data_IF_107278264591
#
_entry.id   IF_107278264591
#
_cell.length_a   1.000
_cell.length_b   1.000
_cell.length_c   1.000
_cell.angle_alpha   90.00
_cell.angle_beta   90.00
_cell.angle_gamma   90.00
#
_symmetry.space_group_name_H-M   'P 1'
#
loop_
_entity.id
_entity.type
_entity.pdbx_description
1 polymer ?
#
# COMPACT_ATOMS: atom_id res chain seq x y z
N UNK A 1 9.20 54.30 -27.21
CA UNK A 1 8.25 53.28 -28.35
C UNK A 1 8.63 51.89 -27.68
N UNK A 2 7.98 51.06 -27.25
CA UNK A 2 6.81 50.55 -27.21
C UNK A 2 6.44 50.11 -26.22
N UNK A 3 5.03 50.18 -25.77
CA UNK A 3 4.93 49.62 -24.40
C UNK A 3 4.28 48.24 -24.59
N UNK A 4 4.49 47.31 -23.40
CA UNK A 4 3.68 46.26 -22.82
C UNK A 4 3.22 46.77 -21.84
N UNK A 5 1.85 45.99 -21.37
CA UNK A 5 1.41 46.14 -19.84
C UNK A 5 1.83 45.73 -19.09
N UNK A 6 2.26 46.13 -17.55
CA UNK A 6 1.61 44.83 -16.55
C UNK A 6 0.63 44.05 -16.56
N UNK A 7 1.17 42.55 -16.31
CA UNK A 7 -0.02 41.81 -15.79
C UNK A 7 0.42 41.31 -14.55
N UNK A 8 -0.97 41.12 -13.61
CA UNK A 8 -1.02 41.48 -12.11
C UNK A 8 -0.36 39.80 -11.85
N UNK A 9 -0.58 39.87 -9.91
CA UNK A 9 -0.40 38.37 -9.34
C UNK A 9 -1.22 37.44 -9.73
N UNK A 10 -1.10 36.26 -10.56
CA UNK A 10 -1.54 34.73 -10.06
C UNK A 10 -1.22 34.03 -9.28
N UNK A 11 -1.95 34.28 -8.72
CA UNK A 11 -2.17 33.71 -6.91
C UNK A 11 -2.10 31.95 -7.47
N UNK A 12 -1.27 30.99 -6.87
CA UNK A 12 -0.90 29.72 -7.41
C UNK A 12 -2.06 28.56 -6.75
N UNK A 13 -3.02 28.94 -7.10
CA UNK A 13 -4.34 27.94 -6.88
C UNK A 13 -4.09 26.41 -7.42
N UNK A 14 -3.68 25.30 -6.35
CA UNK A 14 -3.56 23.88 -7.26
C UNK A 14 -4.96 23.74 -7.78
N UNK A 15 -5.38 24.44 -8.87
CA UNK A 15 -6.50 23.71 -10.27
C UNK A 15 -6.24 21.88 -10.30
N UNK A 16 -7.35 21.26 -10.31
CA UNK A 16 -7.35 19.58 -10.53
C UNK A 16 -7.04 19.33 -11.86
N UNK A 17 -6.11 18.52 -11.80
CA UNK A 17 -5.70 17.77 -13.42
C UNK A 17 -7.24 17.98 -14.15
N UNK A 18 -8.27 17.55 -13.90
CA UNK A 18 -9.45 17.07 -14.97
C UNK A 18 -9.35 18.83 -15.65
N UNK A 19 -9.43 19.91 -15.27
CA UNK A 19 -9.51 21.27 -15.76
C UNK A 19 -8.24 21.69 -16.66
N UNK A 20 -7.12 21.27 -16.56
CA UNK A 20 -6.01 21.09 -17.83
C UNK A 20 -6.45 20.20 -19.06
N UNK A 21 -7.50 19.05 -18.89
CA UNK A 21 -7.14 18.49 -19.85
C UNK A 21 -8.34 18.33 -21.26
N UNK A 22 -9.18 19.49 -20.99
CA UNK A 22 -10.28 20.17 -21.79
C UNK A 22 -10.01 20.89 -22.18
N UNK A 23 -8.96 21.20 -22.97
CA UNK A 23 -9.07 22.40 -24.22
C UNK A 23 -9.18 22.42 -25.56
N UNK A 24 -10.20 22.53 -26.02
CA UNK A 24 -10.58 22.43 -28.01
C UNK A 24 -9.86 21.66 -28.53
N UNK A 25 -10.01 20.75 -29.36
CA UNK A 25 -9.55 20.02 -30.30
C UNK A 25 -10.38 20.19 -31.17
N UNK A 26 -9.95 20.93 -33.07
CA UNK A 26 -10.83 20.50 -34.01
C UNK A 26 -10.81 19.46 -35.10
N UNK A 27 -11.39 19.13 -35.59
CA UNK A 27 -11.46 17.44 -35.96
C UNK A 27 -10.52 17.39 -37.16
N UNK A 28 -9.80 17.03 -37.83
CA UNK A 28 -9.40 16.78 -38.84
C UNK A 28 -10.48 14.97 -39.38
N UNK A 29 -11.34 15.31 -40.43
CA UNK A 29 -11.60 14.34 -40.92
C UNK A 29 -10.97 13.45 -41.62
N UNK A 30 -11.57 12.09 -41.02
CA UNK A 30 -10.96 10.55 -41.92
C UNK A 30 -11.95 9.86 -41.49
N UNK A 31 -12.62 9.47 -42.85
CA UNK A 31 -13.94 8.42 -42.27
C UNK A 31 -13.31 6.57 -42.01
N UNK A 32 -13.65 6.08 -41.19
CA UNK A 32 -13.39 4.38 -41.21
C UNK A 32 -14.14 3.85 -40.65
N UNK A 33 -15.27 2.84 -41.29
CA UNK A 33 -16.15 1.77 -40.45
C UNK A 33 -15.55 1.22 -39.54
N UNK A 34 -16.21 1.59 -38.14
CA UNK A 34 -15.42 0.50 -37.12
C UNK A 34 -16.98 -0.27 -36.74
N UNK A 35 -16.74 -1.58 -37.39
CA UNK A 35 -17.91 -2.40 -36.76
C UNK A 35 -18.13 -2.88 -35.40
N UNK A 36 -19.35 -3.39 -34.47
CA UNK A 36 -19.53 -3.01 -33.18
C UNK A 36 -18.65 -3.96 -32.14
N UNK A 37 -17.64 -3.55 -31.61
CA UNK A 37 -16.74 -4.04 -30.38
C UNK A 37 -17.18 -5.23 -29.87
N UNK A 38 -17.08 -6.23 -29.79
CA UNK A 38 -17.28 -7.80 -29.52
C UNK A 38 -17.25 -7.74 -27.58
N UNK A 39 -18.19 -8.55 -26.99
CA UNK A 39 -17.91 -8.43 -25.70
C UNK A 39 -16.65 -9.16 -24.64
N UNK A 40 -15.80 -8.97 -24.72
CA UNK A 40 -14.40 -9.84 -24.98
C UNK A 40 -13.85 -8.58 -24.12
N UNK A 41 -13.75 -6.77 -24.17
CA UNK A 41 -13.42 -6.09 -23.42
C UNK A 41 -13.81 -6.03 -22.55
N UNK A 42 -15.42 -6.14 -21.84
CA UNK A 42 -16.14 -5.80 -21.08
C UNK A 42 -15.56 -6.93 -19.80
N UNK A 43 -15.02 -8.31 -20.61
CA UNK A 43 -14.26 -9.37 -19.52
C UNK A 43 -12.78 -8.85 -19.25
N UNK A 44 -12.36 -8.47 -19.79
CA UNK A 44 -10.85 -8.23 -19.99
C UNK A 44 -10.80 -6.84 -18.87
N UNK A 45 -11.59 -6.11 -19.04
CA UNK A 45 -11.78 -4.60 -17.77
C UNK A 45 -12.08 -5.42 -16.75
N UNK A 46 -13.34 -6.51 -16.32
CA UNK A 46 -13.57 -7.23 -15.23
C UNK A 46 -12.11 -7.89 -14.69
N UNK A 47 -11.54 -8.61 -15.16
CA UNK A 47 -10.31 -9.40 -15.03
C UNK A 47 -9.26 -8.71 -14.16
N UNK A 48 -8.98 -7.45 -15.27
CA UNK A 48 -8.13 -6.45 -14.52
C UNK A 48 -8.69 -5.73 -13.53
N UNK A 49 -9.92 -5.80 -12.90
CA UNK A 49 -10.10 -5.11 -12.09
C UNK A 49 -10.44 -6.44 -10.39
N UNK A 50 -10.63 -7.08 -10.86
CA UNK A 50 -9.90 -8.49 -9.85
C UNK A 50 -8.52 -8.60 -9.91
N UNK A 51 -7.99 -8.64 -10.76
CA UNK A 51 -6.41 -9.11 -10.35
C UNK A 51 -6.01 -7.47 -9.31
N UNK A 52 -6.77 -6.46 -9.94
CA UNK A 52 -6.36 -5.17 -8.68
C UNK A 52 -6.63 -5.43 -7.29
N UNK A 53 -7.66 -6.08 -7.30
CA UNK A 53 -8.46 -6.39 -5.80
C UNK A 53 -8.10 -7.32 -4.85
N UNK A 54 -7.20 -8.49 -5.40
CA UNK A 54 -5.99 -8.96 -4.66
C UNK A 54 -5.31 -8.39 -3.93
N UNK A 55 -4.41 -7.62 -4.43
CA UNK A 55 -3.24 -7.18 -4.49
C UNK A 55 -2.53 -5.55 -3.39
N UNK A 56 -4.22 -5.05 -3.54
CA UNK A 56 -3.90 -3.27 -3.12
C UNK A 56 -4.47 -3.16 -2.03
N UNK A 57 -5.19 -4.13 -1.01
CA UNK A 57 -5.96 -4.18 0.12
C UNK A 57 -5.29 -3.46 1.39
N UNK A 58 -4.61 -2.30 1.07
CA UNK A 58 -4.08 -1.49 2.36
C UNK A 58 -4.18 0.04 1.87
N UNK A 59 -3.70 0.33 -0.17
CA UNK A 59 -4.30 1.22 -0.81
C UNK A 59 -5.53 2.00 -0.93
N UNK A 60 -6.39 0.91 -0.50
CA UNK A 60 -7.60 1.06 -0.41
C UNK A 60 -8.41 1.64 -0.10
N UNK A 61 -8.63 2.48 1.18
CA UNK A 61 -8.93 3.41 1.43
C UNK A 61 -9.24 5.05 0.41
N UNK A 62 -7.52 5.35 -0.52
CA UNK A 62 -7.33 6.31 -1.47
C UNK A 62 -8.10 5.55 -2.61
N UNK A 63 -8.08 4.56 -2.77
CA UNK A 63 -8.06 3.76 -4.12
C UNK A 63 -9.87 3.60 -4.01
N UNK A 64 -10.23 3.04 -3.12
CA UNK A 64 -11.87 3.11 -3.12
C UNK A 64 -12.52 4.25 -3.15
N UNK A 65 -12.11 5.35 -2.88
CA UNK A 65 -12.22 7.16 -2.63
C UNK A 65 -12.24 6.97 -3.83
N UNK A 66 -10.97 7.08 -4.68
CA UNK A 66 -10.77 7.31 -6.43
C UNK A 66 -11.76 6.02 -7.02
N UNK A 67 -12.10 5.13 -6.86
CA UNK A 67 -13.30 3.96 -7.52
C UNK A 67 -14.08 4.80 -7.58
N UNK A 68 -15.08 4.86 -6.10
CA UNK A 68 -16.36 5.64 -6.09
C UNK A 68 -16.37 6.90 -6.91
N UNK A 69 -15.33 7.98 -6.94
CA UNK A 69 -15.03 9.16 -7.39
C UNK A 69 -15.67 8.60 -9.13
N UNK A 70 -14.63 7.96 -9.49
CA UNK A 70 -14.56 7.19 -11.15
C UNK A 70 -15.60 6.90 -11.60
N UNK A 71 -16.63 6.15 -10.76
CA UNK A 71 -17.54 5.32 -10.91
C UNK A 71 -18.52 6.76 -11.44
N UNK A 72 -18.70 7.41 -10.07
CA UNK A 72 -19.61 8.27 -10.52
C UNK A 72 -19.39 9.79 -11.63
N UNK A 73 -17.79 9.66 -12.12
CA UNK A 73 -17.64 10.34 -13.29
C UNK A 73 -17.69 9.46 -14.47
N UNK A 74 -17.61 8.38 -14.41
CA UNK A 74 -18.00 6.91 -15.69
C UNK A 74 -19.87 7.32 -15.75
N UNK A 75 -20.20 7.04 -14.59
CA UNK A 75 -21.69 7.01 -14.68
C UNK A 75 -21.86 8.68 -15.30
N UNK A 76 -21.32 9.80 -14.94
CA UNK A 76 -22.03 10.92 -14.93
C UNK A 76 -21.61 11.55 -16.79
N UNK A 77 -20.58 10.61 -16.89
CA UNK A 77 -20.00 11.01 -18.72
C UNK A 77 -21.08 9.74 -19.45
N UNK A 78 -21.65 8.18 -19.02
CA UNK A 78 -22.69 7.71 -19.50
C UNK A 78 -23.95 7.79 -19.43
N UNK A 79 -23.96 9.04 -18.26
CA UNK A 79 -25.25 9.77 -18.57
C UNK A 79 -25.44 10.71 -19.08
N UNK A 80 -24.60 11.85 -19.39
CA UNK A 80 -24.39 12.68 -20.58
C UNK A 80 -24.43 12.44 -21.63
N UNK A 81 -23.54 11.00 -21.82
CA UNK A 81 -23.71 10.40 -23.55
C UNK A 81 -25.51 10.04 -23.85
N UNK A 82 -25.49 9.51 -22.71
CA UNK A 82 -27.28 8.61 -23.15
C UNK A 82 -28.01 10.44 -22.98
N UNK A 83 -27.97 11.18 -22.21
CA UNK A 83 -28.57 12.39 -22.26
C UNK A 83 -28.19 13.04 -23.70
N UNK A 84 -27.51 13.63 -23.88
CA UNK A 84 -26.72 13.71 -25.51
C UNK A 84 -27.78 13.02 -26.63
N UNK A 85 -27.70 12.06 -26.55
CA UNK A 85 -28.23 10.49 -27.17
C UNK A 85 -29.55 10.63 -27.51
N UNK A 86 -30.40 10.88 -26.14
CA UNK A 86 -31.42 10.92 -25.75
C UNK A 86 -31.85 12.60 -26.18
N UNK A 87 -30.99 13.41 -26.29
CA UNK A 87 -31.75 14.78 -26.72
C UNK A 87 -31.65 15.04 -28.22
N UNK A 88 -30.65 13.63 -29.04
CA UNK A 88 -30.54 14.00 -30.75
C UNK A 88 -31.35 12.81 -30.71
N UNK A 89 -32.11 11.78 -30.24
CA UNK A 89 -33.27 11.15 -30.20
C UNK A 89 -34.78 11.91 -29.87
N UNK A 90 -34.41 12.66 -29.07
CA UNK A 90 -35.33 13.60 -29.65
C UNK A 90 -35.81 14.70 -30.56
N UNK A 91 -34.75 15.21 -30.62
CA UNK A 91 -35.04 16.07 -32.15
C UNK A 91 -35.54 14.93 -32.85
N UNK A 92 -34.79 13.80 -33.01
CA UNK A 92 -35.24 12.98 -34.25
C UNK A 92 -36.32 12.55 -33.78
N UNK A 93 -37.03 12.10 -32.61
CA UNK A 93 -38.50 11.75 -32.13
C UNK A 93 -39.06 13.31 -32.24
N UNK A 94 -38.84 14.59 -31.90
CA UNK A 94 -39.66 15.57 -32.10
C UNK A 94 -39.97 15.05 -33.77
N UNK A 95 -38.98 14.97 -34.65
CA UNK A 95 -39.07 15.58 -36.09
C UNK A 95 -40.05 14.57 -36.51
N UNK A 96 -40.27 13.13 -36.26
CA UNK A 96 -40.88 11.63 -36.06
C UNK A 96 -42.04 12.30 -35.61
N UNK A 97 -42.02 12.59 -34.46
CA UNK A 97 -43.67 12.77 -33.99
C UNK A 97 -44.50 13.96 -34.43
N UNK A 98 -43.69 15.35 -35.27
CA UNK A 98 -44.48 16.20 -35.95
C UNK A 98 -44.77 15.91 -37.03
N UNK A 99 -44.07 14.49 -37.61
CA UNK A 99 -44.16 13.44 -38.45
C UNK A 99 -45.63 12.73 -38.20
N UNK A 100 -45.72 12.11 -37.16
CA UNK A 100 -47.06 11.39 -36.51
C UNK A 100 -47.60 12.21 -35.55
N UNK A 101 -47.98 13.22 -35.30
CA UNK A 101 -49.29 13.98 -34.82
C UNK A 101 -50.41 14.56 -36.17
N UNK A 102 -49.28 14.32 -37.10
CA UNK A 102 -49.97 14.17 -38.20
C UNK A 102 -50.99 12.87 -38.77
N UNK A 103 -50.49 11.68 -38.36
CA UNK A 103 -50.79 10.38 -38.28
C UNK A 103 -51.99 9.93 -37.26
N UNK A 104 -51.07 10.72 -36.51
CA UNK A 104 -52.15 10.37 -34.80
C UNK A 104 -53.45 11.60 -34.93
N UNK A 105 -53.12 12.85 -35.24
CA UNK A 105 -54.76 13.22 -35.72
C UNK A 105 -55.71 12.46 -35.94
N UNK A 106 -55.54 11.32 -36.84
CA UNK A 106 -55.94 10.73 -37.25
C UNK A 106 -56.34 8.84 -36.48
N UNK A 107 -55.84 9.22 -35.57
CA UNK A 107 -55.78 7.64 -34.92
C UNK A 107 -56.17 7.68 -33.44
N UNK A 108 -55.36 8.55 -32.77
CA UNK A 108 -55.66 9.43 -31.26
C UNK A 108 -57.35 9.72 -30.87
N UNK A 109 -58.18 9.43 -31.94
CA UNK A 109 -59.24 9.33 -31.46
C UNK A 109 -59.90 7.99 -31.50
N UNK A 110 -59.55 7.08 -31.02
CA UNK A 110 -60.07 5.57 -30.87
C UNK A 110 -59.71 4.80 -30.03
N UNK A 111 -58.55 5.04 -28.75
CA UNK A 111 -58.50 3.90 -27.83
C UNK A 111 -57.25 4.24 -27.02
N UNK A 112 -58.43 4.92 -25.65
CA UNK A 112 -57.76 5.95 -24.32
C UNK A 112 -58.67 4.99 -23.31
N UNK A 113 -58.20 3.23 -22.54
CA UNK A 113 -59.10 3.44 -21.90
C UNK A 113 -57.86 2.37 -20.77
N UNK A 114 -57.67 2.49 -20.01
CA UNK A 114 -57.18 1.91 -18.56
C UNK A 114 -55.59 1.18 -18.39
N UNK A 115 -54.62 1.92 -17.39
CA UNK A 115 -54.12 0.92 -15.73
C UNK A 115 -53.99 0.19 -15.95
N UNK A 116 -53.20 -0.59 -14.62
CA UNK A 116 -51.44 -0.36 -14.32
C UNK A 116 -51.31 -1.41 -13.12
N UNK A 117 -49.98 -1.75 -12.23
CA UNK A 117 -49.61 -1.42 -11.06
C UNK A 117 -49.56 -3.71 -10.62
N UNK A 118 -48.70 -4.33 -9.37
CA UNK A 118 -47.49 -4.26 -8.76
C UNK A 118 -47.16 -5.93 -8.59
N UNK A 119 -46.00 -6.20 -7.64
CA UNK A 119 -45.69 -5.84 -6.37
C UNK A 119 -44.43 -7.01 -5.48
N UNK A 120 -43.97 -7.04 -4.81
CA UNK A 120 -42.98 -7.32 -4.02
C UNK A 120 -43.00 -8.23 -2.72
N UNK A 121 -41.92 -8.74 -1.85
CA UNK A 121 -41.21 -9.26 -0.56
C UNK A 121 -40.51 -10.84 -0.45
N UNK A 122 -39.89 -11.40 0.90
CA UNK A 122 -39.37 -11.11 1.74
C UNK A 122 -38.10 -12.33 3.08
N UNK A 123 -37.96 -11.77 3.98
CA UNK A 123 -37.35 -13.37 4.98
C UNK A 123 -35.56 -13.63 4.81
N UNK A 124 -34.66 -13.78 5.70
CA UNK A 124 -34.21 -14.61 7.01
C UNK A 124 -32.86 -15.14 7.22
N UNK A 125 -32.14 -15.43 8.00
CA UNK A 125 -32.08 -16.29 9.40
C UNK A 125 -30.35 -16.27 10.46
N UNK A 126 -30.29 -16.34 11.05
CA UNK A 126 -29.51 -17.96 12.06
C UNK A 126 -28.42 -17.96 12.85
N UNK A 127 -27.76 -19.01 13.58
CA UNK A 127 -26.83 -18.90 15.01
C UNK A 127 -25.97 -20.25 15.11
N UNK A 128 -25.04 -19.99 16.38
CA UNK A 128 -24.79 -21.13 17.48
C UNK A 128 -23.16 -21.33 17.33
N UNK A 129 -22.32 -21.78 18.94
CA UNK A 129 -21.54 -22.99 18.89
C UNK A 129 -20.23 -22.67 20.22
N UNK A 130 -20.30 -23.90 21.02
CA UNK A 130 -18.51 -23.98 21.44
C UNK A 130 -18.45 -25.16 22.86
N UNK A 131 -17.48 -26.39 22.96
CA UNK A 131 -17.30 -26.98 24.36
C UNK A 131 -15.63 -27.34 24.07
N UNK A 132 -14.75 -27.37 25.52
CA UNK A 132 -13.85 -27.97 25.56
C UNK A 132 -12.66 -27.97 26.49
N UNK A 133 -12.44 -29.12 27.41
CA UNK A 133 -11.40 -29.30 28.60
C UNK A 133 -11.61 -30.34 29.70
N UNK A 134 -11.52 -31.65 29.11
CA UNK A 134 -11.66 -32.81 30.16
C UNK A 134 -10.23 -33.59 29.86
N UNK A 135 -9.18 -33.89 29.58
CA UNK A 135 -8.19 -34.92 29.24
C UNK A 135 -6.96 -35.29 30.32
N UNK A 136 -6.55 -34.32 31.27
CA UNK A 136 -5.27 -34.00 32.20
C UNK A 136 -5.25 -35.95 33.27
N UNK A 137 -6.50 -35.60 33.36
CA UNK A 137 -6.55 -36.30 34.88
C UNK A 137 -5.93 -38.08 34.83
N UNK A 138 -6.05 -38.48 33.80
CA UNK A 138 -5.98 -39.81 33.60
C UNK A 138 -4.61 -40.59 34.23
N UNK A 139 -3.76 -39.85 33.25
CA UNK A 139 -2.19 -40.66 33.23
C UNK A 139 -1.42 -41.29 33.73
N UNK A 140 -1.83 -40.09 35.41
CA UNK A 140 -1.13 -40.86 36.44
C UNK A 140 -0.74 -42.02 37.26
N UNK A 141 -2.31 -42.97 36.79
CA UNK A 141 -2.22 -43.64 37.36
C UNK A 141 -2.20 -44.98 36.86
N UNK A 142 -1.42 -45.40 35.64
CA UNK A 142 -1.72 -46.42 34.88
C UNK A 142 -0.16 -46.74 35.30
N UNK A 143 0.87 -45.91 35.00
CA UNK A 143 2.42 -46.17 35.35
C UNK A 143 2.21 -46.96 36.70
N UNK A 144 1.75 -46.60 37.71
CA UNK A 144 1.89 -47.13 39.02
C UNK A 144 1.62 -48.68 39.32
N UNK A 145 0.46 -49.02 38.35
CA UNK A 145 -0.01 -50.51 38.17
C UNK A 145 0.51 -51.34 37.50
N UNK A 146 1.38 -50.93 36.25
CA UNK A 146 2.06 -51.43 35.39
C UNK A 146 3.60 -51.94 36.17
N UNK A 147 3.79 -51.24 36.58
CA UNK A 147 5.32 -51.58 37.63
C UNK A 147 4.94 -52.89 38.38
N UNK A 148 3.80 -52.92 39.03
CA UNK A 148 3.65 -54.24 39.94
C UNK A 148 3.61 -55.15 38.66
N UNK A 149 2.71 -55.40 38.02
CA UNK A 149 2.53 -56.44 37.09
C UNK A 149 4.21 -56.58 36.96
N UNK A 150 4.66 -56.02 36.14
CA UNK A 150 6.39 -56.34 35.94
C UNK A 150 6.89 -57.04 37.29
N UNK A 151 7.16 -56.41 38.14
CA UNK A 151 7.52 -57.26 39.64
C UNK A 151 7.15 -58.06 39.70
N UNK A 152 6.41 -58.87 40.02
CA UNK A 152 5.31 -60.02 39.49
C UNK A 152 6.29 -61.38 38.96
N UNK A 153 6.85 -60.65 36.99
CA UNK A 153 7.16 -60.83 36.48
C UNK A 153 8.64 -61.38 36.24
N UNK A 154 9.23 -61.33 37.54
CA UNK A 154 10.86 -60.69 37.43
C UNK A 154 11.53 -62.15 37.02
N UNK A 155 11.29 -63.62 36.69
CA UNK A 155 11.91 -64.35 35.90
C UNK A 155 11.98 -63.79 34.52
N UNK A 156 11.78 -63.17 33.57
CA UNK A 156 11.86 -62.49 32.12
C UNK A 156 12.05 -61.06 32.09
N UNK A 157 12.89 -60.96 30.95
CA UNK A 157 13.15 -60.09 30.23
C UNK A 157 12.38 -58.85 29.74
N UNK A 158 11.40 -57.95 31.13
CA UNK A 158 10.15 -56.86 30.59
C UNK A 158 11.20 -55.58 30.10
N UNK A 159 10.24 -55.29 30.15
CA UNK A 159 10.49 -53.79 29.25
C UNK A 159 8.84 -52.88 29.75
N UNK A 160 8.61 -51.93 30.71
CA UNK A 160 7.38 -51.27 30.66
C UNK A 160 7.46 -49.75 30.90
N UNK A 161 6.16 -49.20 30.19
CA UNK A 161 6.04 -47.89 29.77
C UNK A 161 4.81 -47.25 29.90
N UNK A 162 4.22 -46.52 30.50
CA UNK A 162 3.14 -46.14 31.15
C UNK A 162 2.03 -47.41 31.21
N UNK A 163 1.46 -47.66 30.61
CA UNK A 163 0.38 -48.40 30.49
C UNK A 163 0.43 -49.85 29.61
N UNK A 164 1.34 -49.75 29.24
CA UNK A 164 2.47 -50.93 27.88
C UNK A 164 3.10 -51.71 28.27
N UNK A 165 3.40 -53.12 28.13
CA UNK A 165 4.12 -53.73 28.84
C UNK A 165 5.06 -54.54 27.21
N UNK A 166 5.81 -55.06 27.27
CA UNK A 166 6.15 -55.95 26.83
C UNK A 166 7.95 -56.41 26.92
N UNK A 167 8.19 -57.71 26.54
CA UNK A 167 9.42 -58.73 26.72
C UNK A 167 10.06 -59.26 25.76
N UNK A 168 10.90 -60.00 26.15
CA UNK A 168 11.44 -60.83 24.81
C UNK A 168 12.69 -62.16 25.14
N UNK A 169 12.53 -62.68 24.57
CA UNK A 169 13.81 -64.02 25.08
C UNK A 169 13.60 -65.37 23.79
N UNK A 170 14.28 -65.96 24.35
CA UNK A 170 13.95 -67.07 23.30
C UNK A 170 12.80 -67.84 23.59
N UNK A 171 12.14 -68.80 22.60
CA UNK A 171 10.96 -68.91 21.74
C UNK A 171 9.96 -69.65 23.35
N UNK A 172 10.80 -70.45 23.38
CA UNK A 172 10.26 -70.73 24.94
C UNK A 172 9.88 -70.33 25.92
N UNK A 173 10.62 -69.23 26.63
CA UNK A 173 10.67 -68.39 27.06
C UNK A 173 9.76 -67.16 26.90
N UNK A 174 9.65 -67.03 25.50
CA UNK A 174 8.50 -66.18 25.49
C UNK A 174 7.03 -66.18 25.43
N UNK A 175 6.91 -67.61 25.29
CA UNK A 175 5.30 -68.39 25.27
C UNK A 175 5.57 -68.56 26.71
N UNK A 176 6.24 -69.01 28.11
CA UNK A 176 6.32 -69.33 28.82
C UNK A 176 5.93 -67.63 29.93
N UNK A 177 6.31 -66.35 29.44
CA UNK A 177 5.95 -65.36 30.22
C UNK A 177 4.76 -64.74 29.63
N UNK A 178 4.53 -64.88 28.46
CA UNK A 178 2.82 -64.55 27.70
C UNK A 178 1.89 -65.39 28.47
N UNK A 179 2.51 -66.64 28.71
CA UNK A 179 1.37 -67.20 29.74
C UNK A 179 0.99 -67.49 30.96
N UNK A 180 2.31 -66.83 31.69
CA UNK A 180 2.62 -66.30 33.08
C UNK A 180 1.62 -64.92 33.43
N UNK A 181 1.90 -64.17 32.14
CA UNK A 181 1.49 -62.69 31.94
C UNK A 181 -0.18 -62.98 32.01
N UNK A 182 -0.85 -63.41 31.15
CA UNK A 182 -2.12 -64.29 31.55
C UNK A 182 -2.55 -64.52 32.77
N UNK A 183 -2.21 -65.78 32.75
CA UNK A 183 -2.33 -66.15 34.13
C UNK A 183 -2.53 -65.37 35.33
N UNK A 184 -1.81 -64.59 35.70
CA UNK A 184 -1.19 -62.68 36.46
C UNK A 184 -2.73 -62.14 35.96
N UNK A 185 -2.84 -61.50 35.07
CA UNK A 185 -4.17 -61.15 34.48
C UNK A 185 -5.39 -62.03 35.41
N UNK A 186 -5.64 -62.83 35.09
CA UNK A 186 -7.02 -63.37 34.69
C UNK A 186 -6.87 -63.81 36.62
N UNK A 187 -6.21 -63.89 37.40
CA UNK A 187 -5.53 -64.22 38.68
C UNK A 187 -6.46 -62.92 39.75
N UNK A 188 -6.04 -61.99 38.88
CA UNK A 188 -6.08 -60.43 39.42
C UNK A 188 -6.79 -59.82 39.05
N UNK A 189 -7.85 -60.21 38.03
CA UNK A 189 -9.03 -59.72 37.69
C UNK A 189 -9.09 -58.50 36.72
N UNK A 190 -7.60 -58.62 35.98
CA UNK A 190 -7.44 -57.12 35.07
C UNK A 190 -8.05 -57.75 33.58
N UNK A 191 -8.62 -56.94 32.75
CA UNK A 191 -8.95 -56.53 31.91
C UNK A 191 -8.00 -55.68 30.98
N UNK A 192 -7.32 -57.26 29.68
CA UNK A 192 -6.22 -56.94 29.20
C UNK A 192 -6.89 -55.80 27.72
N UNK A 193 -6.32 -54.99 27.67
CA UNK A 193 -6.37 -54.36 25.90
C UNK A 193 -6.49 -55.62 24.88
N UNK A 194 -6.86 -56.71 24.35
CA UNK A 194 -6.51 -57.38 23.81
C UNK A 194 -6.72 -56.96 22.10
N UNK A 195 -6.51 -55.76 21.68
CA UNK A 195 -6.39 -55.21 20.43
C UNK A 195 -4.97 -54.75 20.27
N UNK A 196 -4.63 -54.49 21.57
CA UNK A 196 -3.31 -54.18 21.32
C UNK A 196 -2.19 -55.50 21.82
N UNK A 197 -2.87 -56.68 22.99
CA UNK A 197 -2.35 -57.80 23.19
C UNK A 197 -1.38 -58.62 21.39
N UNK A 198 -0.16 -58.78 21.46
CA UNK A 198 0.67 -59.31 20.72
C UNK A 198 1.03 -61.12 21.27
N UNK A 199 0.46 -61.94 20.58
CA UNK A 199 1.24 -63.31 21.20
C UNK A 199 2.65 -63.29 20.56
N UNK A 200 3.48 -64.16 21.38
CA UNK A 200 4.99 -64.33 21.14
C UNK A 200 5.56 -64.19 19.73
N UNK A 201 5.93 -63.09 19.01
CA UNK A 201 6.17 -62.85 17.18
C UNK A 201 7.67 -63.12 17.43
N UNK A 202 8.09 -63.14 15.91
CA UNK A 202 9.39 -62.51 15.85
C UNK A 202 9.38 -60.82 15.22
N UNK A 203 8.32 -60.19 14.92
CA UNK A 203 8.24 -59.16 14.79
C UNK A 203 6.83 -58.44 15.74
N UNK A 204 7.20 -57.37 16.62
CA UNK A 204 5.86 -56.94 17.85
C UNK A 204 6.08 -55.36 17.40
N UNK A 205 4.77 -54.69 17.09
CA UNK A 205 4.82 -52.96 17.28
C UNK A 205 5.29 -52.42 19.35
N UNK A 206 6.16 -52.25 19.47
CA UNK A 206 5.89 -51.52 20.83
C UNK A 206 6.30 -49.90 20.88
N UNK A 207 5.35 -49.19 21.34
CA UNK A 207 5.38 -47.91 21.75
C UNK A 207 5.29 -46.88 20.60
N UNK A 208 5.43 -47.65 19.40
CA UNK A 208 5.16 -47.21 17.50
C UNK A 208 6.44 -47.41 16.75
N UNK A 209 7.18 -48.04 17.72
CA UNK A 209 8.44 -48.93 16.77
C UNK A 209 8.25 -50.23 16.21
N UNK A 210 8.42 -50.82 15.30
CA UNK A 210 8.11 -52.35 15.14
C UNK A 210 9.93 -52.76 14.59
N UNK A 211 9.66 -53.63 16.43
CA UNK A 211 11.05 -54.84 16.36
C UNK A 211 11.13 -55.59 15.69
N UNK A 212 11.90 -56.21 14.69
CA UNK A 212 12.06 -57.26 14.41
C UNK A 212 12.92 -58.21 14.82
N UNK A 213 13.17 -59.30 15.18
CA UNK A 213 14.34 -60.50 16.08
C UNK A 213 14.83 -61.23 15.53
N UNK A 214 14.74 -60.98 14.29
CA UNK A 214 14.94 -61.88 12.97
C UNK A 214 16.23 -60.92 12.55
N UNK A 215 15.89 -60.06 11.97
CA UNK A 215 17.08 -58.84 11.44
C UNK A 215 17.63 -58.10 12.10
N UNK A 216 17.28 -57.86 13.41
CA UNK A 216 17.60 -57.35 14.33
C UNK A 216 17.51 -55.64 14.21
N UNK A 217 16.34 -55.39 13.85
CA UNK A 217 15.84 -53.97 13.06
C UNK A 217 15.07 -52.94 14.15
N UNK A 218 14.91 -52.06 14.30
CA UNK A 218 14.21 -51.42 14.75
C UNK A 218 13.51 -50.29 13.51
N UNK A 219 11.81 -50.47 13.30
CA UNK A 219 11.52 -49.88 11.82
C UNK A 219 10.08 -48.75 12.13
N UNK A 220 10.26 -47.64 11.99
CA UNK A 220 9.05 -46.68 12.38
C UNK A 220 8.15 -46.97 10.98
N UNK A 221 6.54 -47.23 11.69
CA UNK A 221 5.97 -47.76 10.81
C UNK A 221 5.49 -47.04 9.47
N UNK A 222 5.36 -47.05 8.59
CA UNK A 222 4.62 -46.49 7.31
C UNK A 222 3.66 -45.26 7.26
N UNK A 223 3.10 -45.93 8.11
CA UNK A 223 2.07 -44.90 8.57
C UNK A 223 2.12 -42.94 9.42
N UNK A 224 3.32 -44.03 10.68
CA UNK A 224 3.63 -42.59 11.34
C UNK A 224 4.70 -41.84 10.19
N UNK A 225 5.57 -42.65 9.15
CA UNK A 225 6.40 -41.94 8.59
C UNK A 225 5.61 -41.04 7.33
N UNK A 226 4.82 -41.43 7.29
CA UNK A 226 3.41 -40.58 5.83
C UNK A 226 2.97 -39.15 6.62
N UNK A 227 2.39 -38.99 8.46
CA UNK A 227 1.94 -38.25 9.30
C UNK A 227 3.04 -37.25 9.47
N UNK A 228 4.19 -38.08 9.74
CA UNK A 228 5.87 -37.21 10.18
C UNK A 228 5.70 -36.35 8.39
N UNK A 229 5.75 -36.36 7.61
CA UNK A 229 5.70 -36.09 6.28
C UNK A 229 4.76 -34.97 5.94
N UNK A 230 3.75 -35.75 6.27
CA UNK A 230 2.41 -34.49 6.01
C UNK A 230 2.67 -32.93 7.29
N UNK A 231 2.89 -33.32 8.14
CA UNK A 231 3.45 -32.14 8.93
C UNK A 231 4.37 -31.40 8.47
N UNK A 232 5.62 -32.20 8.39
CA UNK A 232 6.51 -31.17 7.92
C UNK A 232 6.11 -30.43 6.64
N UNK A 233 5.23 -30.66 5.33
CA UNK A 233 4.95 -30.14 4.45
C UNK A 233 4.23 -29.09 4.71
N UNK A 234 3.41 -29.08 5.76
CA UNK A 234 2.21 -28.08 6.45
C UNK A 234 3.10 -27.07 7.34
N UNK A 235 4.40 -27.15 7.20
CA UNK A 235 5.25 -26.45 8.34
C UNK A 235 6.09 -25.57 7.19
N UNK A 236 7.03 -25.81 6.30
CA UNK A 236 7.69 -25.33 5.04
C UNK A 236 6.49 -24.60 4.27
N UNK A 237 5.45 -24.56 4.03
CA UNK A 237 4.26 -24.23 3.08
C UNK A 237 3.89 -22.91 4.15
N UNK A 238 3.78 -22.70 5.40
CA UNK A 238 3.26 -21.79 6.13
C UNK A 238 4.92 -21.11 6.34
N UNK A 239 5.85 -21.34 6.32
CA UNK A 239 7.19 -20.20 6.88
C UNK A 239 7.86 -19.80 5.43
N UNK A 240 6.82 -20.25 4.54
CA UNK A 240 7.16 -19.29 3.32
C UNK A 240 6.20 -18.46 2.56
N UNK A 241 5.08 -18.75 2.90
CA UNK A 241 3.79 -17.72 2.89
C UNK A 241 4.11 -16.72 4.26
N UNK A 242 4.89 -16.57 5.31
CA UNK A 242 5.09 -15.72 6.19
C UNK A 242 6.66 -14.58 5.13
N UNK A 243 8.00 -15.11 5.00
CA UNK A 243 8.48 -15.01 3.89
C UNK A 243 8.00 -14.01 3.09
N UNK A 244 6.68 -14.51 2.08
CA UNK A 244 6.29 -13.56 1.26
C UNK A 244 5.65 -12.32 1.70
N UNK A 245 5.29 -12.36 3.17
CA UNK A 245 4.26 -11.01 3.04
C UNK A 245 5.69 -10.29 3.86
N UNK A 246 6.50 -10.47 4.41
CA UNK A 246 7.89 -9.92 5.24
C UNK A 246 8.57 -9.15 3.62
N UNK A 247 8.62 -9.88 2.40
CA UNK A 247 8.94 -9.23 1.65
C UNK A 247 8.13 -8.25 0.98
N UNK A 248 6.61 -8.77 0.73
CA UNK A 248 5.69 -7.34 0.94
C UNK A 248 5.81 -5.99 1.76
N UNK A 249 5.88 -7.06 2.52
CA UNK A 249 5.96 -5.21 3.88
C UNK A 249 7.53 -4.48 3.74
N UNK A 250 8.47 -5.33 3.28
CA UNK A 250 10.01 -4.56 3.10
C UNK A 250 10.03 -3.66 1.64
N UNK A 251 9.50 -4.36 0.67
CA UNK A 251 8.86 -3.40 -0.50
C UNK A 251 8.32 -2.39 -0.63
N UNK A 252 7.32 -2.53 0.14
CA UNK A 252 6.45 -1.44 0.91
C UNK A 252 6.67 -0.51 1.17
N UNK A 253 8.32 -0.85 2.33
CA UNK A 253 8.68 0.24 3.24
C UNK A 253 10.08 1.39 2.29
N UNK A 254 10.38 0.81 1.11
CA UNK A 254 11.69 1.05 0.46
C UNK A 254 11.24 2.48 -0.26
N UNK A 255 9.67 2.85 -0.10
CA UNK A 255 9.49 4.56 -0.70
C UNK A 255 9.20 5.36 0.39
N UNK A 256 9.32 6.30 0.43
CA UNK A 256 9.18 7.77 1.70
C UNK A 256 7.60 8.15 1.20
N UNK A 257 7.57 8.32 2.39
CA UNK A 257 5.88 8.56 2.02
C UNK A 257 5.25 9.75 0.76
N UNK A 258 6.20 10.99 0.47
CA UNK A 258 6.10 12.24 -0.53
C UNK A 258 5.98 11.00 -1.74
N UNK A 259 7.03 10.45 -1.83
CA UNK A 259 7.35 8.95 -3.48
C UNK A 259 5.68 8.35 -3.43
N UNK A 260 5.06 8.12 -2.17
CA UNK A 260 4.24 7.06 -2.41
C UNK A 260 2.58 8.06 -3.02
N UNK A 261 2.67 9.20 -2.64
CA UNK A 261 1.93 10.09 -2.96
C UNK A 261 2.03 10.57 -4.29
N UNK A 262 3.14 10.74 -5.03
CA UNK A 262 3.83 10.80 -6.31
C UNK A 262 2.76 9.62 -7.08
N UNK A 263 3.55 8.25 -6.70
CA UNK A 263 2.95 7.12 -7.21
C UNK A 263 1.72 7.02 -7.83
N UNK A 264 0.93 7.06 -6.73
CA UNK A 264 -0.69 6.98 -6.81
C UNK A 264 -1.13 8.24 -7.27
N UNK A 265 -0.93 9.48 -7.96
CA UNK A 265 -0.90 10.59 -8.49
C UNK A 265 -0.79 9.91 -9.98
N UNK A 266 0.63 9.73 -10.28
CA UNK A 266 0.96 8.72 -11.91
C UNK A 266 0.08 7.86 -12.54
N UNK A 267 -0.38 7.08 -11.51
CA UNK A 267 -1.17 5.99 -11.56
C UNK A 267 -2.47 6.25 -12.22
N UNK A 268 -3.07 7.41 -10.83
CA UNK A 268 -4.00 7.46 -11.52
C UNK A 268 -4.41 8.04 -12.79
N UNK A 269 -3.58 9.37 -13.37
CA UNK A 269 -3.31 9.52 -14.99
C UNK A 269 -3.42 8.76 -15.52
N UNK A 270 -2.44 7.30 -15.41
CA UNK A 270 -2.32 6.37 -16.16
C UNK A 270 -3.59 5.74 -16.59
N UNK A 271 -4.17 4.95 -15.70
CA UNK A 271 -5.47 4.52 -15.41
C UNK A 271 -7.11 5.94 -16.00
N UNK A 272 -6.59 6.83 -15.90
CA UNK A 272 -7.56 7.48 -16.44
C UNK A 272 -7.74 7.86 -18.46
N UNK A 273 -6.08 7.82 -18.64
CA UNK A 273 -5.65 7.70 -19.88
C UNK A 273 -6.16 6.48 -20.31
N UNK A 274 -5.85 5.20 -19.75
CA UNK A 274 -6.22 3.84 -20.36
C UNK A 274 -7.71 3.56 -20.02
N UNK A 275 -8.54 4.33 -19.14
CA UNK A 275 -10.23 3.89 -19.54
C UNK A 275 -10.61 5.20 -20.52
N UNK A 276 -9.75 6.59 -20.61
CA UNK A 276 -10.70 7.35 -21.97
C UNK A 276 -10.50 6.62 -23.43
N UNK A 277 -8.87 6.38 -23.70
CA UNK A 277 -8.97 5.63 -24.65
C UNK A 277 -9.09 4.09 -25.22
N UNK A 278 -10.01 3.63 -24.12
CA UNK A 278 -10.38 2.05 -24.00
C UNK A 278 -9.38 1.06 -24.56
N UNK A 279 -7.89 1.51 -23.63
CA UNK A 279 -6.97 0.70 -23.63
C UNK A 279 -6.69 -0.21 -22.51
N UNK A 280 -6.08 -1.53 -22.45
CA UNK A 280 -5.92 -1.86 -21.58
C UNK A 280 -4.65 -1.82 -20.45
N UNK A 281 -4.73 -1.35 -19.24
CA UNK A 281 -3.63 -0.56 -18.40
C UNK A 281 -2.62 -1.99 -18.12
N UNK A 282 -3.02 -3.11 -18.01
CA UNK A 282 -2.58 -4.02 -17.63
C UNK A 282 -2.96 -5.63 -18.26
N UNK A 283 -2.04 -6.06 -18.60
CA UNK A 283 -0.62 -6.21 -18.63
C UNK A 283 -0.54 -5.21 -20.28
N UNK A 284 0.70 -4.58 -19.84
CA UNK A 284 0.44 -2.50 -20.42
C UNK A 284 1.34 -3.01 -21.86
N UNK A 285 0.97 -2.91 -22.89
CA UNK A 285 2.19 -3.16 -23.75
C UNK A 285 2.75 -1.61 -24.13
N UNK A 286 4.09 -2.18 -25.54
CA UNK A 286 4.96 -1.26 -25.89
C UNK A 286 3.78 0.13 -26.59
N UNK A 287 2.78 -0.46 -27.65
CA UNK A 287 2.29 1.12 -28.08
C UNK A 287 1.55 1.39 -26.69
N UNK A 288 0.91 1.15 -25.78
CA UNK A 288 0.46 1.65 -25.02
C UNK A 288 1.29 2.48 -24.15
N UNK A 289 2.98 2.31 -24.08
CA UNK A 289 3.74 3.25 -23.08
C UNK A 289 3.68 4.13 -24.10
N UNK A 290 4.35 3.88 -25.28
CA UNK A 290 4.65 4.91 -26.25
C UNK A 290 3.38 5.82 -26.71
N UNK A 291 2.04 5.70 -26.68
CA UNK A 291 1.42 6.94 -27.15
C UNK A 291 0.54 7.38 -25.67
N UNK A 292 1.41 6.88 -24.61
CA UNK A 292 1.16 7.41 -23.23
C UNK A 292 2.03 8.84 -23.24
N UNK A 293 3.37 7.86 -23.41
CA UNK A 293 4.18 8.89 -23.37
C UNK A 293 4.17 10.13 -24.73
N UNK A 294 3.35 10.04 -25.73
CA UNK A 294 2.92 11.37 -26.31
C UNK A 294 1.70 11.70 -26.34
N UNK A 295 1.15 10.89 -25.58
CA UNK A 295 -0.21 11.78 -24.62
C UNK A 295 0.50 13.17 -23.51
N UNK A 296 1.25 12.25 -22.57
CA UNK A 296 1.70 13.03 -21.61
C UNK A 296 2.52 14.10 -22.23
N UNK A 297 3.21 14.39 -22.90
CA UNK A 297 4.10 15.64 -23.62
C UNK A 297 2.91 16.33 -24.47
N UNK A 298 1.74 16.29 -24.10
CA UNK A 298 0.55 17.27 -24.59
C UNK A 298 0.57 18.62 -23.30
N UNK A 299 0.94 18.01 -21.92
CA UNK A 299 0.86 18.60 -20.93
C UNK A 299 2.22 18.90 -20.29
N UNK A 300 2.95 18.18 -20.75
CA UNK A 300 4.77 18.42 -19.95
C UNK A 300 5.07 18.65 -20.48
N UNK A 301 5.97 19.57 -20.87
CA UNK A 301 7.58 20.18 -21.57
C UNK A 301 8.61 19.36 -20.92
N UNK A 302 9.16 19.19 -20.01
CA UNK A 302 9.86 18.78 -19.28
C UNK A 302 9.83 16.73 -19.80
N UNK A 303 10.88 16.07 -20.63
CA UNK A 303 10.58 14.88 -20.24
C UNK A 303 11.04 14.06 -19.59
N UNK A 304 11.73 14.59 -18.74
CA UNK A 304 11.86 13.73 -17.26
C UNK A 304 10.27 13.56 -16.20
N UNK A 305 9.79 14.61 -16.84
CA UNK A 305 8.45 14.07 -16.67
C UNK A 305 7.63 12.94 -16.54
N UNK A 306 8.12 13.64 -18.31
CA UNK A 306 7.15 12.19 -18.99
C UNK A 306 7.96 11.12 -18.30
N UNK A 307 9.39 10.78 -18.30
CA UNK A 307 9.87 9.36 -17.98
C UNK A 307 9.80 9.16 -16.40
N UNK A 308 9.33 10.42 -15.45
CA UNK A 308 8.60 10.30 -14.19
C UNK A 308 7.33 9.34 -13.72
N UNK A 309 6.53 9.53 -14.95
CA UNK A 309 5.20 9.20 -14.74
C UNK A 309 5.31 7.70 -15.40
N UNK A 310 6.11 7.24 -16.25
CA UNK A 310 6.13 5.99 -16.82
C UNK A 310 6.79 5.05 -15.88
N UNK A 311 7.48 5.58 -15.42
CA UNK A 311 8.73 4.72 -14.00
C UNK A 311 7.64 4.33 -13.13
N UNK A 312 6.20 5.63 -12.86
CA UNK A 312 5.36 5.01 -11.94
C UNK A 312 4.30 3.74 -12.33
N UNK A 313 4.04 3.79 -14.03
CA UNK A 313 3.82 2.45 -14.60
C UNK A 313 4.65 1.30 -14.54
N UNK A 314 5.72 1.52 -14.44
CA UNK A 314 6.36 0.47 -14.09
C UNK A 314 6.32 -0.37 -12.59
N UNK A 315 6.84 0.48 -11.84
CA UNK A 315 6.51 0.29 -10.68
C UNK A 315 5.11 -0.30 -9.62
N UNK A 316 3.68 -0.05 -10.61
CA UNK A 316 2.77 -0.58 -10.58
C UNK A 316 2.49 -1.57 -11.31
N UNK A 317 3.24 -1.89 -12.56
CA UNK A 317 3.43 -3.32 -13.05
C UNK A 317 4.11 -4.26 -12.01
N UNK A 318 5.39 -4.07 -11.23
CA UNK A 318 6.20 -4.18 -10.21
C UNK A 318 5.34 -4.29 -8.76
N UNK A 319 4.25 -4.06 -8.68
CA UNK A 319 4.11 -4.40 -7.32
C UNK A 319 2.47 -5.01 -7.62
N UNK A 320 2.68 -5.37 -9.16
CA UNK A 320 1.58 -6.88 -9.49
C UNK A 320 1.83 -7.68 -9.61
N UNK A 321 3.24 -7.89 -9.40
CA UNK A 321 4.24 -9.11 -10.09
C UNK A 321 4.16 -9.27 -11.94
N UNK A 322 3.99 -8.41 -12.18
CA UNK A 322 4.02 -8.47 -13.76
C UNK A 322 4.67 -8.10 -14.58
N UNK A 323 5.08 -8.71 -15.62
CA UNK A 323 6.31 -7.68 -17.03
C UNK A 323 5.74 -6.59 -17.86
N UNK A 324 6.78 -5.72 -17.43
CA UNK A 324 6.64 -4.63 -17.87
C UNK A 324 7.70 -4.12 -19.41
N UNK A 325 6.93 -3.52 -20.01
CA UNK A 325 8.33 -3.27 -21.38
C UNK A 325 9.49 -2.81 -21.46
N UNK A 326 10.77 -3.49 -21.64
CA UNK A 326 11.97 -2.48 -21.37
C UNK A 326 12.06 -1.56 -21.63
N UNK A 327 12.21 -0.66 -21.41
CA UNK A 327 12.15 1.31 -21.57
C UNK A 327 13.59 1.43 -22.68
N UNK A 328 14.24 0.78 -22.45
CA UNK A 328 15.45 0.67 -23.53
C UNK A 328 15.66 0.55 -24.83
N UNK A 329 14.59 0.08 -25.37
CA UNK A 329 13.70 -0.23 -27.02
C UNK A 329 14.04 0.50 -27.36
N UNK A 330 14.60 0.68 -28.79
CA UNK A 330 14.87 1.87 -29.90
C UNK A 330 13.92 2.82 -30.17
N UNK A 331 12.47 2.10 -30.05
CA UNK A 331 11.41 3.08 -30.51
C UNK A 331 10.72 4.32 -29.44
N UNK A 332 11.30 3.52 -28.04
CA UNK A 332 10.72 4.52 -27.20
C UNK A 332 11.76 5.57 -27.16
N UNK A 333 13.42 5.20 -27.12
CA UNK A 333 14.14 5.93 -27.23
C UNK A 333 14.09 7.15 -28.43
N UNK A 334 13.61 6.53 -29.55
CA UNK A 334 13.63 7.68 -30.67
C UNK A 334 12.02 8.31 -30.28
N UNK A 335 11.59 7.89 -29.69
CA UNK A 335 9.37 8.70 -29.20
C UNK A 335 10.24 9.73 -28.15
N UNK A 336 11.00 9.62 -27.56
CA UNK A 336 11.56 10.32 -26.22
C UNK A 336 12.40 11.53 -26.75
N UNK A 337 13.21 11.03 -27.80
CA UNK A 337 14.66 12.25 -28.42
C UNK A 337 13.39 13.29 -29.44
N UNK A 338 12.46 12.37 -30.20
CA UNK A 338 11.59 13.35 -30.93
C UNK A 338 10.29 14.08 -30.03
N UNK A 339 9.83 13.74 -29.16
CA UNK A 339 9.97 14.60 -28.02
C UNK A 339 10.43 15.67 -27.23
N UNK A 340 12.17 15.39 -26.84
CA UNK A 340 12.68 16.30 -26.56
C UNK A 340 13.00 17.72 -27.41
N UNK A 341 13.08 17.25 -28.83
CA UNK A 341 13.13 18.78 -29.65
C UNK A 341 11.97 19.53 -29.65
N UNK A 342 11.20 18.69 -29.97
CA UNK A 342 9.56 19.22 -29.85
C UNK A 342 9.19 20.10 -28.91
N UNK A 343 9.25 19.50 -27.47
CA UNK A 343 8.86 20.40 -26.47
C UNK A 343 10.30 20.83 -25.82
N UNK A 344 10.70 21.78 -26.76
CA UNK A 344 12.47 22.15 -25.93
C UNK A 344 11.94 23.33 -24.58
N UNK A 345 12.41 22.61 -23.68
CA UNK A 345 12.34 22.93 -22.55
C UNK A 345 13.25 23.22 -21.16
N UNK A 346 13.83 24.73 -21.73
CA UNK A 346 14.43 25.24 -20.57
C UNK A 346 13.69 25.39 -19.12
N UNK A 347 14.07 24.97 -18.15
CA UNK A 347 13.83 24.66 -16.84
C UNK A 347 13.51 26.13 -16.33
N UNK A 348 12.56 26.45 -16.05
CA UNK A 348 12.22 27.87 -15.22
C UNK A 348 12.80 28.15 -14.27
N UNK A 349 14.30 28.42 -13.63
CA UNK A 349 14.81 28.93 -12.62
C UNK A 349 14.34 29.74 -12.32
N UNK A 350 14.10 30.02 -10.39
CA UNK A 350 14.02 31.55 -10.20
C UNK A 350 15.13 32.46 -10.57
N UNK A 351 15.29 33.75 -10.54
CA UNK A 351 16.32 34.46 -10.15
C UNK A 351 17.03 34.28 -8.69
N UNK A 352 18.29 33.99 -8.78
CA UNK A 352 18.57 34.13 -7.04
C UNK A 352 18.35 35.39 -6.37
N UNK A 353 17.88 34.85 -5.20
CA UNK A 353 17.92 35.76 -4.03
C UNK A 353 19.35 36.46 -3.98
N UNK A 354 19.40 37.87 -3.87
CA UNK A 354 20.81 38.11 -3.26
C UNK A 354 20.89 39.42 -2.30
N UNK A 355 22.00 39.55 -1.27
CA UNK A 355 21.92 40.39 -0.39
C UNK A 355 21.60 41.86 -0.07
N UNK A 356 20.92 42.26 -1.76
CA UNK A 356 20.85 43.71 -1.76
C UNK A 356 18.89 43.26 -1.81
N UNK A 357 18.52 42.23 -2.54
CA UNK A 357 17.02 41.57 -2.51
C UNK A 357 16.56 41.85 -1.51
N UNK A 358 17.44 41.07 -0.50
CA UNK A 358 17.18 41.06 1.17
C UNK A 358 17.32 42.73 1.70
N UNK A 359 18.07 43.32 1.22
CA UNK A 359 17.88 44.46 1.69
C UNK A 359 16.42 45.23 1.38
N UNK A 360 16.14 45.31 -0.17
CA UNK A 360 14.72 45.80 -0.46
C UNK A 360 13.69 45.04 0.20
N UNK A 361 13.52 43.42 0.50
CA UNK A 361 12.57 42.88 1.04
C UNK A 361 12.56 43.79 2.61
N UNK A 362 13.53 43.78 3.55
CA UNK A 362 13.75 44.60 4.55
C UNK A 362 12.62 45.73 5.01
N UNK A 363 12.74 46.66 3.54
CA UNK A 363 12.05 47.95 3.83
C UNK A 363 10.28 47.74 3.67
N UNK A 364 9.94 46.26 3.58
CA UNK A 364 8.54 46.13 4.09
C UNK A 364 8.24 45.08 5.43
N UNK A 365 9.08 45.43 6.04
CA UNK A 365 9.18 44.50 7.38
C UNK A 365 9.13 45.41 8.36
N UNK A 366 8.48 45.26 9.21
CA UNK A 366 8.70 45.80 10.81
C UNK A 366 9.06 44.71 12.11
N UNK A 367 10.87 45.33 12.15
CA UNK A 367 11.63 44.47 13.10
C UNK A 367 11.19 44.81 14.60
N UNK A 368 10.28 45.35 14.91
CA UNK A 368 9.88 45.90 16.11
C UNK A 368 8.32 44.48 16.20
N UNK A 369 7.54 44.01 15.21
CA UNK A 369 6.43 43.58 15.18
C UNK A 369 7.32 42.49 14.86
N UNK A 370 6.53 41.22 15.74
CA UNK A 370 6.83 39.73 16.00
C UNK A 370 6.85 38.83 15.21
N UNK A 371 5.88 39.30 14.45
CA UNK A 371 5.46 38.55 12.94
C UNK A 371 6.88 38.57 11.85
N UNK A 372 7.10 40.02 12.00
CA UNK A 372 8.22 39.85 10.75
C UNK A 372 9.24 39.74 11.53
N UNK A 373 10.18 40.23 12.56
CA UNK A 373 11.15 39.62 12.82
C UNK A 373 11.31 38.28 12.81
N UNK A 374 9.93 37.16 12.76
CA UNK A 374 10.67 35.99 12.90
C UNK A 374 10.60 35.71 11.09
N UNK A 375 9.93 36.40 10.12
CA UNK A 375 10.15 36.44 8.67
C UNK A 375 11.40 36.35 8.31
N UNK A 376 11.88 37.33 8.69
CA UNK A 376 13.17 38.68 8.78
C UNK A 376 14.42 37.35 9.06
N UNK A 377 13.90 36.88 10.62
CA UNK A 377 15.46 35.69 10.89
C UNK A 377 14.70 34.60 9.41
N UNK A 378 13.54 33.95 9.21
CA UNK A 378 13.63 32.94 8.49
C UNK A 378 14.52 33.22 7.00
N UNK A 379 14.22 34.12 6.52
CA UNK A 379 14.88 34.37 5.33
C UNK A 379 16.22 34.47 5.27
N UNK A 380 16.72 35.45 6.25
CA UNK A 380 18.52 35.56 6.45
C UNK A 380 18.90 33.81 6.54
N UNK A 381 18.02 32.74 7.48
CA UNK A 381 18.35 31.53 7.67
C UNK A 381 18.38 30.86 6.32
N UNK A 382 16.88 30.61 5.75
CA UNK A 382 17.04 30.12 4.42
C UNK A 382 18.33 30.59 3.49
N UNK A 383 18.25 31.69 3.49
CA UNK A 383 19.86 32.10 2.29
C UNK A 383 20.83 31.49 3.02
N UNK A 384 21.48 32.21 4.28
CA UNK A 384 22.84 31.37 4.59
C UNK A 384 23.35 30.46 5.09
N UNK A 385 22.20 29.06 5.30
CA UNK A 385 22.43 27.61 5.09
C UNK A 385 21.59 27.38 3.94
N UNK A 386 21.73 28.31 2.93
CA UNK A 386 20.95 27.34 1.51
C UNK A 386 20.03 26.09 1.44
N UNK A 387 19.59 26.33 2.59
CA UNK A 387 18.65 25.74 3.40
C UNK A 387 17.12 25.35 2.49
N UNK A 388 16.38 24.23 2.35
CA UNK A 388 15.04 24.23 1.96
C UNK A 388 14.14 24.47 2.96
N UNK A 389 12.93 25.03 2.66
CA UNK A 389 11.99 25.42 3.82
C UNK A 389 11.66 24.62 4.55
N UNK A 390 11.73 22.87 3.97
CA UNK A 390 11.05 21.09 4.70
C UNK A 390 12.01 21.07 5.53
N UNK A 391 13.17 22.29 5.91
CA UNK A 391 13.94 21.68 6.58
C UNK A 391 13.98 22.80 8.05
N UNK A 392 13.75 23.83 7.51
CA UNK A 392 13.65 25.25 9.07
C UNK A 392 12.19 24.91 9.94
N UNK A 393 10.91 24.57 8.73
CA UNK A 393 9.71 24.74 9.42
C UNK A 393 9.02 23.30 9.02
N UNK A 394 8.11 23.26 9.59
CA UNK A 394 6.93 21.77 9.66
C UNK A 394 6.19 22.32 8.37
N UNK A 395 5.20 21.34 7.57
CA UNK A 395 4.20 21.70 6.29
C UNK A 395 2.88 22.10 7.04
N UNK A 396 2.80 21.79 8.09
CA UNK A 396 1.68 22.21 9.00
C UNK A 396 1.81 22.08 10.76
N UNK A 397 1.21 22.78 11.52
CA UNK A 397 1.55 22.90 12.92
C UNK A 397 1.34 21.39 13.45
N UNK A 398 0.39 20.80 12.58
CA UNK A 398 -0.09 19.48 13.75
C UNK A 398 1.20 18.24 12.92
N UNK A 399 2.16 18.74 11.90
CA UNK A 399 3.17 17.77 11.51
C UNK A 399 4.72 18.10 12.24
N UNK A 400 4.68 18.70 13.25
CA UNK A 400 5.85 18.94 14.01
C UNK A 400 6.34 18.03 14.61
N UNK A 401 7.52 17.31 14.47
CA UNK A 401 8.34 16.43 15.18
C UNK A 401 10.12 16.84 15.70
N UNK A 402 9.81 16.87 16.90
CA UNK A 402 10.96 18.15 17.14
C UNK A 402 12.58 17.16 17.31
N UNK A 403 12.57 16.02 16.28
CA UNK A 403 13.51 14.84 15.91
C UNK A 403 13.86 15.07 14.39
N UNK A 404 12.76 15.68 13.60
CA UNK A 404 13.03 15.90 12.44
C UNK A 404 13.10 17.45 12.40
N UNK A 405 12.62 18.35 12.56
CA UNK A 405 12.25 19.49 12.46
C UNK A 405 13.42 20.96 12.83
N UNK A 406 14.03 22.02 12.54
CA UNK A 406 14.58 22.68 13.23
C UNK A 406 13.93 23.11 14.32
N UNK A 407 14.99 22.63 15.72
CA UNK A 407 13.91 23.45 16.79
C UNK A 407 15.20 24.54 17.78
N UNK A 408 14.92 25.37 18.48
CA UNK A 408 15.73 26.19 19.43
C UNK A 408 17.19 25.83 19.80
N UNK A 409 16.71 24.64 20.49
CA UNK A 409 18.24 23.54 20.94
C UNK A 409 19.22 22.87 19.93
N UNK A 410 18.82 23.10 18.46
CA UNK A 410 19.72 22.55 17.52
C UNK A 410 19.79 23.82 16.71
N UNK A 411 20.10 25.40 17.06
CA UNK A 411 20.40 26.35 17.03
C UNK A 411 21.73 26.69 17.89
N UNK A 412 22.77 25.98 18.27
CA UNK A 412 23.93 26.14 19.40
C UNK A 412 24.41 27.74 19.31
N UNK A 413 24.17 28.79 20.42
CA UNK A 413 24.63 29.85 19.87
C UNK A 413 26.17 29.80 21.02
N UNK A 414 26.75 30.86 20.04
CA UNK A 414 28.19 31.11 20.38
C UNK A 414 28.43 32.74 20.46
N UNK A 415 29.64 33.26 20.75
CA UNK A 415 29.70 34.46 20.63
C UNK A 415 29.46 35.02 19.31
N UNK A 416 30.83 34.88 18.61
CA UNK A 416 30.62 34.65 16.99
C UNK A 416 29.84 34.08 16.09
N UNK A 417 29.43 32.75 16.92
CA UNK A 417 29.32 32.06 15.28
C UNK A 417 27.70 31.35 16.18
N UNK A 418 26.70 30.64 15.30
CA UNK A 418 25.37 30.13 15.94
C UNK A 418 26.10 28.63 14.75
N UNK A 419 25.85 27.61 15.62
CA UNK A 419 25.84 26.24 14.72
C UNK A 419 24.33 25.45 14.72
N UNK A 420 23.85 25.63 13.50
CA UNK A 420 22.63 24.94 12.96
C UNK A 420 23.01 23.48 12.92
N UNK A 421 22.28 22.63 13.39
CA UNK A 421 22.53 21.50 13.40
C UNK A 421 20.89 20.57 12.59
N UNK A 422 21.25 20.15 11.48
CA UNK A 422 20.24 18.93 10.46
C UNK A 422 20.53 17.49 11.14
N UNK A 423 19.78 16.93 12.02
CA UNK A 423 20.09 15.80 12.10
C UNK A 423 19.14 15.13 11.13
N UNK A 424 17.97 15.42 10.17
CA UNK A 424 17.16 14.80 9.49
C UNK A 424 16.72 15.88 8.39
N UNK A 425 16.77 15.14 6.89
CA UNK A 425 16.54 15.97 5.46
C UNK A 425 15.99 14.78 4.61
N UNK A 426 15.33 14.89 3.69
CA UNK A 426 15.14 14.44 2.80
C UNK A 426 16.47 13.35 1.80
N UNK A 427 17.57 13.51 2.34
CA UNK A 427 18.91 13.06 2.11
C UNK A 427 19.64 12.48 2.92
N UNK A 428 18.94 12.63 4.20
CA UNK A 428 19.36 12.35 5.81
C UNK A 428 18.49 11.29 6.40
N UNK A 429 17.85 10.39 6.41
CA UNK A 429 16.59 9.64 6.34
C UNK A 429 16.00 8.81 8.43
N UNK A 430 17.49 8.79 7.81
CA UNK A 430 17.64 7.45 9.14
C UNK A 430 19.17 7.26 10.09
N UNK A 431 19.31 8.96 10.37
CA UNK A 431 20.36 9.59 11.03
C UNK A 431 21.66 9.17 10.80
N UNK A 432 22.39 8.75 9.44
CA UNK A 432 23.07 8.48 8.60
C UNK A 432 24.99 9.36 9.15
N UNK A 433 23.74 10.79 8.79
CA UNK A 433 25.09 11.32 9.43
C UNK A 433 24.08 13.22 10.36
N UNK A 434 24.90 13.57 11.12
CA UNK A 434 24.41 14.85 11.42
C UNK A 434 25.05 15.89 10.69
N UNK A 435 24.51 17.10 10.12
CA UNK A 435 24.76 18.03 9.26
C UNK A 435 25.06 19.19 10.48
N UNK A 436 26.58 19.65 10.85
CA UNK A 436 26.28 20.59 11.73
C UNK A 436 26.91 21.84 10.71
N UNK A 437 26.49 23.13 10.40
CA UNK A 437 26.20 24.21 9.72
C UNK A 437 26.87 25.70 10.49
N UNK A 438 27.69 26.17 10.08
CA UNK A 438 27.97 27.54 11.33
C UNK A 438 27.33 29.04 10.65
N UNK A 439 27.22 29.81 10.97
CA UNK A 439 26.56 30.48 10.72
C UNK A 439 27.25 31.91 11.27
N UNK A 440 28.42 32.14 10.93
CA UNK A 440 29.42 33.26 11.52
C UNK A 440 28.62 34.87 11.82
N UNK A 441 28.52 35.12 12.71
CA UNK A 441 28.41 36.66 13.10
C UNK A 441 28.84 37.46 12.40
N UNK A 442 28.09 38.40 11.82
CA UNK A 442 28.05 39.56 10.71
C UNK A 442 27.79 40.51 11.78
N UNK A 443 28.89 41.69 12.03
CA UNK A 443 29.52 42.93 12.98
C UNK A 443 28.53 44.13 11.72
N UNK A 444 27.97 44.37 12.80
CA UNK A 444 27.09 45.89 12.60
C UNK A 444 25.88 45.77 10.90
N UNK A 445 26.14 44.68 10.46
CA UNK A 445 25.18 44.37 9.76
C UNK A 445 23.90 43.75 9.74
N UNK A 446 22.84 44.69 9.04
CA UNK A 446 21.33 44.34 9.33
C UNK A 446 20.77 42.96 8.56
N UNK A 447 21.86 42.03 7.62
CA UNK A 447 21.85 40.77 7.10
C UNK A 447 22.50 39.90 7.91
N UNK A 448 22.46 40.62 9.48
CA UNK A 448 23.26 39.18 10.44
C UNK A 448 22.16 38.12 10.67
N UNK A 449 22.24 36.69 10.26
CA UNK A 449 21.23 36.17 10.69
C UNK A 449 21.43 36.18 12.48
N UNK A 450 22.57 35.86 13.06
CA UNK A 450 23.16 35.62 14.47
C UNK A 450 22.02 37.09 15.33
N UNK A 451 22.53 37.44 14.75
CA UNK A 451 22.03 39.30 15.59
C UNK A 451 20.40 38.99 14.98
N UNK A 452 20.00 38.77 14.17
CA UNK A 452 18.37 38.43 13.85
C UNK A 452 17.63 37.61 14.72
N UNK A 453 17.97 36.19 14.96
CA UNK A 453 18.18 34.99 15.95
C UNK A 453 17.68 35.63 17.28
N UNK A 454 19.12 36.24 17.55
CA UNK A 454 18.86 37.02 19.03
C UNK A 454 17.75 37.64 19.01
N UNK A 455 17.63 38.45 18.25
CA UNK A 455 16.16 39.37 18.32
C UNK A 455 15.06 38.72 18.63
N UNK A 456 14.85 37.88 17.61
CA UNK A 456 13.58 37.06 17.68
C UNK A 456 13.51 36.26 18.69
N UNK A 457 14.23 35.91 19.34
CA UNK A 457 14.44 35.31 20.35
C UNK A 457 13.86 35.77 21.77
N UNK A 458 14.44 36.95 21.72
CA UNK A 458 14.26 37.65 23.11
C UNK A 458 12.56 38.36 22.55
N UNK A 459 12.57 38.68 21.92
CA UNK A 459 10.88 39.29 21.62
C UNK A 459 9.91 38.00 21.47
N UNK A 460 10.15 36.51 21.10
CA UNK A 460 9.86 35.57 21.24
C UNK A 460 9.99 34.52 21.84
N UNK A 461 9.78 34.63 23.65
CA UNK A 461 10.54 33.47 24.16
C UNK A 461 9.45 31.94 23.59
N UNK A 462 10.26 30.75 23.88
CA UNK A 462 9.48 29.77 23.49
C UNK A 462 10.51 28.84 24.01
N UNK A 463 9.80 27.46 24.53
CA UNK A 463 10.85 26.48 25.24
C UNK A 463 11.85 25.51 24.09
N UNK A 464 13.03 25.42 24.42
CA UNK A 464 14.16 24.75 24.01
C UNK A 464 14.00 23.56 22.83
N UNK A 465 12.78 22.94 22.72
CA UNK A 465 12.49 21.80 22.17
C UNK A 465 11.58 22.23 21.33
N UNK A 466 10.94 23.39 21.13
CA UNK A 466 9.73 24.34 20.33
C UNK A 466 10.42 24.43 18.58
N UNK A 467 10.15 25.18 17.94
CA UNK A 467 10.37 24.98 16.19
C UNK A 467 11.28 26.43 16.29
N UNK A 468 12.24 26.37 15.67
CA UNK A 468 13.08 27.77 15.71
C UNK A 468 12.46 28.78 15.06
N UNK A 469 11.55 28.97 14.59
CA UNK A 469 10.56 29.78 14.12
C UNK A 469 8.95 29.93 14.55
N UNK A 470 8.49 30.72 15.51
CA UNK A 470 7.40 30.67 16.02
C UNK A 470 6.99 31.98 15.61
N UNK A 471 5.77 32.14 15.80
CA UNK A 471 4.86 33.09 14.98
C UNK A 471 3.65 32.70 16.18
N UNK A 472 3.29 34.09 17.00
CA UNK A 472 1.92 34.25 18.40
C UNK A 472 0.85 34.38 17.40
N UNK A 473 -0.07 33.11 17.34
CA UNK A 473 -1.42 33.15 16.78
C UNK A 473 -2.53 34.33 17.09
N UNK A 474 -2.60 35.08 16.45
CA UNK A 474 -3.67 36.17 16.95
C UNK A 474 -5.00 35.29 17.22
N UNK A 475 -5.36 35.20 18.28
CA UNK A 475 -6.94 34.29 18.62
C UNK A 475 -7.92 35.17 18.14
N UNK A 476 -7.79 36.24 17.30
CA UNK A 476 -8.98 36.49 16.81
C UNK A 476 -10.05 35.69 15.59
N UNK A 477 -10.84 34.59 15.87
CA UNK A 477 -12.07 34.14 15.55
C UNK A 477 -12.93 35.29 15.39
N UNK A 478 -12.53 35.43 14.34
CA UNK A 478 -13.95 35.85 12.98
C UNK A 478 -15.16 35.16 13.38
N UNK A 479 -15.49 34.67 14.25
CA UNK A 479 -17.52 34.26 14.27
C UNK A 479 -18.10 35.96 14.15
N UNK A 480 -18.66 35.70 12.71
CA UNK A 480 -19.94 36.02 12.30
C UNK A 480 -20.46 34.88 10.93
#
# INVERSE_FOLDING_TARGET
>A
MADRPRREGAGHNYKSLAEYWLPGVDKPVVEAEVKPKTPSSARRRLEAAQLLDRSFNEIDKELTQFRKSFQKAGESLKKQRRENEKQRLRVELKKKQDELEQEKGEIDNEKAKNKKVTRTRTKKSEIISKTDKKHDSKNRFCQRFTNAVAYRLKGFDIINYLADLAGAGTSENAFKAFKELDNLFLTCGIEESTHKAFSPSHRMEFLGIISDTVKLTLEIPDDKLKDIRNILGSWEDVQFKQLEKDVKKSTKSAFAVGTKKNLVSQWRAFLLFCFYFDVAPIPVTFKTINCYAQFLSRSFKSTDSIRNYINGVKIMHFYLDLPFPPLDNFEFKLLMAGILESNKHCPRQARPITPDFLKEMLKFLDLDNCTDIVYWCFFLFAFFLMSRKSNLVPDSVDSFDCKRQLTRVKVCMHERVAIVVFEWTKTIQWGERILKIPLVKIDDSILCPVTAYNRMCRMIPAPEESPAFVIKRNTRRLKQ
#
